data_IF_904836281017
#
_entry.id   IF_904836281017
#
_cell.length_a   1.000
_cell.length_b   1.000
_cell.length_c   1.000
_cell.angle_alpha   90.00
_cell.angle_beta   90.00
_cell.angle_gamma   90.00
#
_symmetry.space_group_name_H-M   'P 1'
#
loop_
_entity.id
_entity.type
_entity.pdbx_description
1 polymer ?
#
# COMPACT_ATOMS: atom_id res chain seq x y z
N UNK A 1 11.29 -4.26 -1.49
CA UNK A 1 10.21 -4.62 -1.68
C UNK A 1 10.36 -4.14 -3.38
N UNK A 2 10.02 -4.76 -4.20
CA UNK A 2 10.57 -4.91 -6.14
C UNK A 2 9.46 -3.78 -6.81
N UNK A 3 9.88 -3.31 -7.84
CA UNK A 3 9.41 -2.02 -8.46
C UNK A 3 8.10 -2.16 -8.76
N UNK A 4 8.13 -3.73 -9.07
CA UNK A 4 6.46 -4.10 -9.77
C UNK A 4 5.76 -4.12 -8.87
N UNK A 5 5.75 -4.77 -7.40
CA UNK A 5 5.09 -4.62 -6.47
C UNK A 5 4.38 -3.12 -6.04
N UNK A 6 5.26 -2.15 -5.74
CA UNK A 6 5.22 -0.65 -5.54
C UNK A 6 3.98 -0.38 -6.97
N UNK A 7 4.30 -0.78 -8.01
CA UNK A 7 3.53 -0.24 -9.10
C UNK A 7 1.99 -0.66 -9.28
N UNK A 8 2.18 -2.54 -8.45
CA UNK A 8 0.60 -3.50 -8.61
C UNK A 8 -0.29 -2.43 -7.46
N UNK A 9 0.43 -1.75 -6.25
CA UNK A 9 -0.22 -1.45 -5.50
C UNK A 9 -0.96 0.42 -6.06
N UNK A 10 0.22 0.61 -6.40
CA UNK A 10 -0.75 2.35 -7.19
C UNK A 10 -1.82 2.21 -7.82
N UNK A 11 -1.69 1.12 -8.78
CA UNK A 11 -2.53 0.50 -9.81
C UNK A 11 -4.07 0.37 -9.19
N UNK A 12 -3.96 -0.55 -7.97
CA UNK A 12 -5.04 -1.10 -7.35
C UNK A 12 -5.57 0.20 -6.24
N UNK A 13 -5.01 1.10 -5.61
CA UNK A 13 -5.34 2.21 -4.81
C UNK A 13 -5.75 3.30 -5.93
N UNK A 14 -5.22 3.32 -7.11
CA UNK A 14 -6.01 4.38 -8.01
C UNK A 14 -7.45 3.62 -8.62
N UNK A 15 -7.69 2.72 -8.62
CA UNK A 15 -8.96 1.35 -9.52
C UNK A 15 -9.67 2.00 -8.23
N UNK A 16 -9.28 1.95 -6.79
CA UNK A 16 -10.54 2.24 -5.81
C UNK A 16 -10.45 3.64 -5.18
N UNK A 17 -9.87 4.80 -6.00
CA UNK A 17 -10.39 5.85 -5.84
C UNK A 17 -9.76 6.26 -4.20
N UNK A 18 -8.39 5.08 -4.06
CA UNK A 18 -7.38 5.37 -2.47
C UNK A 18 -6.09 5.94 -2.93
N UNK A 19 -5.66 6.84 -2.07
CA UNK A 19 -4.19 7.05 -1.86
C UNK A 19 -3.44 6.19 -0.83
N UNK A 20 -2.09 6.22 -1.23
CA UNK A 20 -0.89 5.71 -0.49
C UNK A 20 -1.14 6.67 1.29
N UNK A 21 -1.62 7.90 1.30
CA UNK A 21 -2.31 8.10 2.77
C UNK A 21 -3.49 7.50 3.24
N UNK A 22 -4.35 6.63 2.62
CA UNK A 22 -5.49 5.79 2.80
C UNK A 22 -4.98 4.83 3.64
N UNK A 23 -3.63 4.23 2.50
CA UNK A 23 -2.94 2.82 3.12
C UNK A 23 -2.17 3.09 4.12
N UNK A 24 -1.71 4.42 4.52
CA UNK A 24 -0.80 4.68 5.60
C UNK A 24 -1.58 4.26 7.28
N UNK A 25 -2.78 5.00 6.98
CA UNK A 25 -3.86 4.78 8.02
C UNK A 25 -4.28 3.02 8.08
N UNK A 26 -4.69 2.89 7.32
CA UNK A 26 -5.28 1.32 7.24
C UNK A 26 -4.20 0.31 7.73
N UNK A 27 -2.66 0.66 7.98
CA UNK A 27 -2.23 -0.16 8.61
C UNK A 27 -1.03 0.67 9.77
N UNK A 28 -1.84 1.67 10.50
CA UNK A 28 -1.06 2.57 11.27
C UNK A 28 0.58 3.09 11.51
N UNK A 29 0.40 3.48 9.61
CA UNK A 29 1.88 4.47 9.58
C UNK A 29 1.67 5.77 9.38
N UNK A 30 3.44 6.54 9.38
CA UNK A 30 2.84 7.79 8.92
C UNK A 30 2.70 7.89 7.52
N UNK A 31 2.01 9.20 7.23
CA UNK A 31 2.41 9.09 5.77
C UNK A 31 3.45 9.39 5.49
N UNK A 32 4.89 10.55 5.77
CA UNK A 32 6.09 10.57 5.37
C UNK A 32 6.79 9.30 5.01
N UNK A 33 6.73 7.83 5.96
CA UNK A 33 7.07 6.71 6.11
C UNK A 33 6.60 5.62 5.21
N UNK A 34 5.36 5.93 4.40
CA UNK A 34 4.35 5.59 3.60
C UNK A 34 5.39 5.80 2.20
N UNK A 35 5.44 7.15 2.50
CA UNK A 35 6.03 7.67 1.26
C UNK A 35 7.58 7.27 0.74
N UNK A 36 7.71 7.08 1.59
CA UNK A 36 9.58 6.57 1.75
C UNK A 36 9.42 4.99 1.27
N UNK A 37 8.69 4.25 1.75
CA UNK A 37 8.26 2.95 1.35
C UNK A 37 8.09 3.06 -0.29
N UNK A 38 7.13 3.58 -0.49
CA UNK A 38 6.47 3.91 -2.07
C UNK A 38 7.41 3.98 -2.92
N UNK A 39 8.85 5.14 -2.53
CA UNK A 39 9.68 5.46 -3.09
C UNK A 39 10.80 4.45 -3.73
N UNK A 40 10.54 3.39 -2.81
CA UNK A 40 12.13 2.28 -2.73
C UNK A 40 13.19 2.68 -1.40
N UNK A 41 12.84 3.97 -0.66
CA UNK A 41 14.24 4.46 0.09
C UNK A 41 13.87 3.19 1.48
N UNK A 42 12.93 3.20 2.02
CA UNK A 42 12.84 1.73 2.99
C UNK A 42 11.83 0.76 2.53
N UNK A 43 13.21 -0.30 3.26
CA UNK A 43 12.52 -1.43 3.00
C UNK A 43 11.35 -1.99 4.09
N UNK A 44 9.72 -2.32 3.90
CA UNK A 44 8.86 -2.51 4.85
C UNK A 44 8.53 -3.84 4.56
N UNK A 45 9.98 -4.92 5.13
CA UNK A 45 9.93 -6.53 5.51
C UNK A 45 8.43 -7.23 6.06
N UNK A 46 8.49 -5.87 7.42
CA UNK A 46 7.37 -6.44 8.69
C UNK A 46 6.18 -6.12 8.14
N UNK A 47 5.97 -5.17 7.16
CA UNK A 47 4.71 -4.73 6.91
C UNK A 47 4.06 -5.04 5.76
N UNK A 48 4.69 -5.77 4.86
CA UNK A 48 4.70 -6.39 3.46
C UNK A 48 3.52 -7.20 3.66
N UNK A 49 3.25 -7.97 5.03
CA UNK A 49 1.54 -8.28 5.34
C UNK A 49 0.42 -7.77 5.38
N UNK A 50 0.77 -6.36 6.13
CA UNK A 50 -0.24 -5.79 6.34
C UNK A 50 -0.66 -5.06 5.06
N UNK A 51 0.43 -4.48 4.04
CA UNK A 51 0.54 -3.82 2.81
C UNK A 51 -0.59 -4.59 2.04
N UNK A 52 0.17 -6.20 2.00
CA UNK A 52 -1.11 -7.17 1.36
C UNK A 52 -2.80 -6.80 1.85
N UNK A 53 -2.71 -7.61 2.94
CA UNK A 53 -4.52 -7.47 3.29
C UNK A 53 -5.02 -6.18 3.18
N UNK A 54 -4.64 -5.37 3.26
CA UNK A 54 -5.43 -3.86 3.38
C UNK A 54 -5.56 -3.39 1.52
N UNK A 55 -4.65 -4.09 0.34
CA UNK A 55 -4.86 -4.19 -1.04
C UNK A 55 -5.84 -5.04 -1.01
N UNK A 56 -5.86 -6.49 -0.39
CA UNK A 56 -6.86 -7.69 -0.58
C UNK A 56 -8.43 -7.16 -0.17
N UNK A 57 -8.29 -6.54 0.52
CA UNK A 57 -9.70 -5.78 1.49
C UNK A 57 -10.08 -4.95 0.54
N UNK A 58 -9.75 -4.35 -0.38
CA UNK A 58 -10.27 -3.10 -1.52
C UNK A 58 -10.55 -4.39 -2.57
N UNK A 59 -10.33 -5.24 -2.97
CA UNK A 59 -10.46 -6.32 -3.83
C UNK A 59 -12.16 -6.99 -3.69
N UNK A 60 -12.05 -7.43 -1.90
CA UNK A 60 -13.58 -7.61 -1.46
C UNK A 60 -14.37 -7.03 -1.11
N UNK A 61 -14.36 -5.56 -1.62
CA UNK A 61 -15.41 -4.79 -1.89
C UNK A 61 -16.39 -4.76 -2.97
N UNK A 62 -15.99 -5.39 -3.88
CA UNK A 62 -16.55 -5.58 -5.22
C UNK A 62 -17.61 -7.19 -5.62
N UNK A 63 -18.01 -7.59 -4.41
CA UNK A 63 -18.52 -8.93 -4.16
C UNK A 63 -19.90 -8.75 -3.66
#
# INVERSE_FOLDING_TARGET
MSQEFITSIRVQLAKHGKSQAWLARQIGISKPYMSDIMKGRRSPESKIPEIKAAIESLEAIKN
#
